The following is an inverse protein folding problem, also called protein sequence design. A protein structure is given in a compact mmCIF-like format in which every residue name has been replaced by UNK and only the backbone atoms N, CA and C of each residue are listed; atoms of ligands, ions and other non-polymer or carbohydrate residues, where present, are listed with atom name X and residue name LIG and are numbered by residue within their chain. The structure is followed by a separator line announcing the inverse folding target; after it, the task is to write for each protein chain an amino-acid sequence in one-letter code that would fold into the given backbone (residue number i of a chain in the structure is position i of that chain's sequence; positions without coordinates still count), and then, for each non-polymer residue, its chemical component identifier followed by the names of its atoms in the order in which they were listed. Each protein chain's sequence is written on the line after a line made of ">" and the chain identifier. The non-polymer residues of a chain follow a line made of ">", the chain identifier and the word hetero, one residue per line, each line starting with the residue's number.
data_IF_786833131847
#
_entry.id   IF_786833131847
#
_cell.length_a   1.000
_cell.length_b   1.000
_cell.length_c   1.000
_cell.angle_alpha   90.00
_cell.angle_beta   90.00
_cell.angle_gamma   90.00
#
_symmetry.space_group_name_H-M   'P 1'
#
loop_
_entity.id
_entity.type
_entity.pdbx_description
1 polymer ?
#
# COMPACT_ATOMS: atom_id res chain seq x y z
N UNK A 1 26.31 -1.73 17.94
CA UNK A 1 25.23 -2.28 17.17
C UNK A 1 24.32 -2.83 17.86
N UNK A 2 23.28 -2.49 17.39
CA UNK A 2 21.76 -3.19 18.11
C UNK A 2 21.60 -4.88 17.79
N UNK A 3 21.50 -5.79 18.21
CA UNK A 3 21.76 -7.01 18.23
C UNK A 3 20.31 -7.86 17.71
N UNK A 4 19.62 -6.98 17.75
CA UNK A 4 17.92 -7.20 17.67
C UNK A 4 17.90 -7.01 16.06
N UNK A 5 18.64 -6.13 15.72
CA UNK A 5 18.03 -5.48 14.67
C UNK A 5 19.45 -6.77 13.38
N UNK A 6 20.31 -7.13 13.87
CA UNK A 6 21.03 -7.95 12.99
C UNK A 6 20.43 -9.34 12.66
N UNK A 7 20.06 -10.06 14.01
CA UNK A 7 18.87 -11.11 13.84
C UNK A 7 17.40 -10.55 13.35
N UNK A 8 17.03 -9.78 13.35
CA UNK A 8 16.02 -9.76 12.27
C UNK A 8 16.17 -9.42 10.78
N UNK A 9 17.31 -9.25 10.59
CA UNK A 9 17.64 -8.41 9.07
C UNK A 9 18.41 -10.37 8.78
N UNK A 10 19.16 -10.69 9.27
CA UNK A 10 19.46 -11.67 9.11
C UNK A 10 18.26 -12.94 8.71
N UNK A 11 17.39 -12.93 9.74
CA UNK A 11 15.81 -13.50 8.95
C UNK A 11 15.44 -12.98 7.95
N UNK A 12 14.74 -12.26 7.62
CA UNK A 12 14.17 -10.97 6.53
C UNK A 12 15.13 -10.57 5.12
N UNK A 13 16.37 -11.11 5.29
CA UNK A 13 16.65 -10.30 4.12
C UNK A 13 16.51 -10.99 2.90
N UNK A 14 15.80 -12.60 2.69
CA UNK A 14 15.39 -13.01 1.75
C UNK A 14 14.57 -12.30 1.12
N UNK A 15 13.64 -12.28 1.91
CA UNK A 15 12.28 -11.53 1.67
C UNK A 15 12.34 -10.00 0.75
N UNK A 16 13.40 -9.55 1.80
CA UNK A 16 13.57 -7.89 1.35
C UNK A 16 14.00 -8.15 -0.02
N UNK A 17 14.93 -9.00 -0.27
CA UNK A 17 15.43 -8.60 -1.42
C UNK A 17 15.22 -9.24 -2.60
N UNK A 18 14.12 -9.63 -2.94
CA UNK A 18 12.59 -9.95 -4.10
C UNK A 18 12.48 -8.85 -4.89
N UNK A 19 12.77 -7.74 -4.44
CA UNK A 19 12.47 -6.45 -5.35
C UNK A 19 13.24 -6.43 -6.70
N UNK A 20 14.67 -7.44 -5.92
CA UNK A 20 15.75 -7.01 -7.17
C UNK A 20 15.09 -8.18 -8.51
N UNK A 21 14.37 -9.09 -8.72
CA UNK A 21 14.03 -10.02 -9.37
C UNK A 21 12.70 -9.03 -10.34
N UNK A 22 12.37 -7.92 -9.99
CA UNK A 22 11.52 -6.99 -10.81
C UNK A 22 12.31 -6.04 -11.70
N UNK A 23 12.04 -5.55 -12.65
CA UNK A 23 12.71 -4.79 -13.72
C UNK A 23 13.47 -3.74 -12.63
N UNK A 24 13.85 -2.45 -13.20
CA UNK A 24 14.68 -1.63 -12.74
C UNK A 24 13.74 -0.49 -12.07
N UNK A 25 13.06 -0.42 -13.62
CA UNK A 25 12.06 0.78 -13.65
C UNK A 25 10.98 0.52 -12.25
N UNK A 26 10.51 -0.66 -12.56
CA UNK A 26 9.69 -1.06 -11.12
C UNK A 26 9.73 -1.19 -9.30
N UNK A 27 11.16 -1.32 -9.37
CA UNK A 27 12.31 -1.56 -7.88
C UNK A 27 11.81 -0.56 -6.79
N UNK A 28 11.68 1.24 -7.83
CA UNK A 28 11.59 2.13 -7.30
C UNK A 28 9.99 2.23 -6.67
N UNK A 29 9.16 1.28 -6.95
CA UNK A 29 7.91 1.82 -6.88
C UNK A 29 7.62 0.55 -5.52
N UNK A 30 7.77 -0.60 -5.91
CA UNK A 30 8.01 -2.12 -5.13
C UNK A 30 8.35 -1.72 -4.29
N UNK A 31 9.83 -1.06 -3.58
CA UNK A 31 10.56 -1.24 -2.65
C UNK A 31 9.78 0.11 -1.62
N UNK A 32 9.30 1.08 -2.04
CA UNK A 32 8.75 2.14 -0.95
C UNK A 32 6.96 1.59 -0.64
N UNK A 33 7.17 1.66 0.10
CA UNK A 33 5.41 1.85 1.27
C UNK A 33 4.71 3.41 0.71
N UNK A 34 5.51 4.48 0.14
CA UNK A 34 5.03 5.45 0.28
C UNK A 34 3.08 5.81 -0.14
N UNK A 35 2.73 4.65 -1.16
CA UNK A 35 1.15 4.69 -2.01
C UNK A 35 0.79 3.78 -0.46
N UNK A 36 0.24 2.94 -0.45
CA UNK A 36 0.48 2.46 1.01
C UNK A 36 -0.39 3.28 2.01
N UNK A 37 0.94 4.18 2.78
CA UNK A 37 1.06 4.80 3.83
C UNK A 37 0.07 6.08 3.21
N UNK A 38 -0.25 6.61 2.50
CA UNK A 38 -1.09 7.51 1.67
C UNK A 38 -2.42 6.80 1.93
N UNK A 39 -2.96 5.84 1.65
CA UNK A 39 -4.11 5.13 1.52
C UNK A 39 -4.73 5.08 2.97
N UNK A 40 -4.08 4.48 3.81
CA UNK A 40 -3.77 4.77 5.02
C UNK A 40 -4.01 5.77 5.91
N UNK A 41 -3.47 6.44 5.98
CA UNK A 41 -3.61 7.99 6.41
C UNK A 41 -5.50 8.28 6.01
N UNK A 42 -5.30 8.38 4.69
CA UNK A 42 -7.11 8.49 4.07
C UNK A 42 -8.20 7.68 4.83
N UNK A 43 -8.02 6.67 4.66
CA UNK A 43 -8.21 5.61 6.01
C UNK A 43 -8.75 5.60 7.68
N UNK A 44 -7.86 6.41 8.00
CA UNK A 44 -7.71 6.72 9.56
C UNK A 44 -8.32 8.14 9.61
N UNK A 45 -8.31 9.29 8.26
CA UNK A 45 -8.78 10.36 8.28
C UNK A 45 -10.43 10.34 7.88
N UNK A 46 -10.81 9.74 7.61
CA UNK A 46 -12.36 9.74 7.17
C UNK A 46 -13.00 8.42 7.92
N UNK A 47 -12.06 7.71 8.68
CA UNK A 47 -12.79 6.78 9.98
C UNK A 47 -12.70 7.59 11.17
N UNK A 48 -11.83 8.45 11.28
CA UNK A 48 -11.69 9.66 12.78
C UNK A 48 -13.18 10.28 12.56
N UNK A 49 -13.61 10.87 11.43
CA UNK A 49 -14.58 11.91 11.36
C UNK A 49 -15.84 11.09 12.09
N UNK A 50 -15.95 9.50 11.39
CA UNK A 50 -17.18 9.00 11.80
C UNK A 50 -16.98 8.40 13.82
N UNK A 51 -16.06 8.61 14.00
CA UNK A 51 -15.44 8.06 15.56
C UNK A 51 -15.76 6.66 15.62
N UNK A 52 -16.91 6.27 16.19
CA UNK A 52 -17.66 4.55 16.24
C UNK A 52 -18.62 4.20 15.44
N UNK A 53 -18.36 3.26 14.76
CA UNK A 53 -19.30 2.30 13.53
C UNK A 53 -20.52 1.67 14.24
N UNK A 54 -21.70 1.52 13.94
CA UNK A 54 -22.73 0.95 14.46
C UNK A 54 -22.35 -0.27 14.46
N UNK A 55 -22.01 -1.10 13.19
CA UNK A 55 -21.46 -2.51 13.20
C UNK A 55 -20.06 -2.92 12.38
N UNK A 56 -19.97 -3.82 12.33
CA UNK A 56 -18.92 -4.17 10.52
C UNK A 56 -18.77 -4.04 9.65
N UNK A 57 -19.77 -4.38 9.19
CA UNK A 57 -20.47 -3.55 7.65
C UNK A 57 -20.57 -2.11 7.58
N UNK A 58 -21.03 -1.64 8.62
CA UNK A 58 -20.78 0.21 8.15
C UNK A 58 -19.76 0.33 7.99
N UNK A 59 -18.56 0.40 9.10
CA UNK A 59 -17.18 0.51 8.75
C UNK A 59 -16.74 -0.18 7.24
N UNK A 60 -17.27 -1.57 6.71
CA UNK A 60 -16.60 -2.10 5.43
C UNK A 60 -17.01 -1.12 4.55
N UNK A 61 -18.38 -0.63 4.86
CA UNK A 61 -18.95 -0.18 3.54
C UNK A 61 -18.21 1.06 2.92
N UNK A 62 -18.15 2.09 4.29
CA UNK A 62 -17.36 3.44 4.17
C UNK A 62 -15.58 3.12 3.55
N UNK A 63 -14.72 2.33 4.04
CA UNK A 63 -13.35 1.53 3.19
C UNK A 63 -13.63 1.54 2.09
N UNK A 64 -14.74 0.32 1.51
CA UNK A 64 -14.95 -0.11 0.43
C UNK A 64 -14.93 1.20 -0.63
N UNK A 65 -15.98 2.17 -0.21
CA UNK A 65 -16.16 3.01 -0.69
C UNK A 65 -15.10 4.29 -1.44
N UNK A 66 -14.38 4.20 -0.24
CA UNK A 66 -13.17 5.22 -0.09
C UNK A 66 -12.07 4.91 -1.15
N UNK A 67 -11.85 3.20 -1.16
CA UNK A 67 -11.00 2.38 -2.02
C UNK A 67 -11.26 2.72 -3.53
N UNK A 68 -12.47 2.23 -3.96
CA UNK A 68 -13.24 2.62 -4.91
C UNK A 68 -13.19 3.94 -5.72
N UNK A 69 -13.33 5.14 -4.93
CA UNK A 69 -13.13 6.84 -5.52
C UNK A 69 -11.34 6.87 -5.64
N UNK A 70 -10.87 5.87 -4.97
CA UNK A 70 -9.05 6.05 -5.32
C UNK A 70 -8.72 5.20 -5.88
N UNK A 71 -9.74 4.11 -6.08
CA UNK A 71 -9.24 3.46 -7.81
C UNK A 71 -10.10 4.18 -9.11
N UNK A 72 -10.50 4.72 -8.99
CA UNK A 72 -11.35 5.68 -10.24
C UNK A 72 -10.51 6.94 -10.66
N UNK A 73 -10.17 7.79 -9.53
CA UNK A 73 -8.96 8.63 -9.34
C UNK A 73 -7.73 8.47 -9.94
N UNK A 74 -6.93 7.07 -10.30
CA UNK A 74 -6.15 5.81 -10.39
C UNK A 74 -6.30 5.75 -11.61
N UNK A 75 -7.69 5.26 -12.19
CA UNK A 75 -7.75 5.25 -13.77
C UNK A 75 -7.93 6.32 -14.74
N UNK A 76 -8.52 7.32 -13.86
CA UNK A 76 -8.38 8.89 -14.71
C UNK A 76 -6.81 9.52 -14.82
N UNK A 77 -6.20 9.50 -13.62
CA UNK A 77 -4.84 9.69 -13.29
C UNK A 77 -4.18 9.32 -13.75
N UNK A 78 -3.64 9.41 -14.96
CA UNK A 78 -2.25 8.55 -15.70
C UNK A 78 -0.72 8.34 -14.66
N UNK A 79 -1.54 8.02 -13.69
CA UNK A 79 -0.01 7.68 -12.83
C UNK A 79 0.55 6.69 -12.33
N UNK A 80 -0.67 5.60 -11.86
CA UNK A 80 0.07 3.81 -11.05
C UNK A 80 -1.01 3.01 -12.93
N UNK A 81 -1.75 3.45 -13.08
CA UNK A 81 -2.25 2.34 -14.29
C UNK A 81 -2.20 1.77 -15.82
N UNK A 82 -1.02 3.78 -16.14
CA UNK A 82 -1.18 3.90 -17.26
C UNK A 82 0.28 2.90 -18.04
N UNK A 83 -0.05 1.11 -18.63
CA UNK A 83 1.04 0.62 -19.87
C UNK A 83 2.10 0.07 -19.08
N UNK A 84 2.11 -0.14 -17.59
CA UNK A 84 2.86 -1.23 -17.22
C UNK A 84 2.40 -2.08 -16.83
N UNK A 85 1.86 -3.23 -18.05
CA UNK A 85 1.75 -4.89 -17.57
C UNK A 85 2.90 -5.45 -16.62
N UNK A 86 2.52 -5.87 -15.54
CA UNK A 86 3.11 -6.36 -14.63
C UNK A 86 3.32 -8.09 -15.01
N UNK A 87 3.93 -8.23 -16.26
CA UNK A 87 3.94 -9.53 -17.46
C UNK A 87 5.04 -10.22 -16.50
N UNK A 88 4.72 -11.09 -15.18
CA UNK A 88 5.13 -12.54 -14.55
C UNK A 88 5.23 -13.39 -15.51
#
# INVERSE_FOLDING_TARGET
>A
MLPRLSKWLEDNLSEGFSVFDFPLEHRRSIRTSSSLERINKEIRRRTRVVGVFPNEASSLRLVSALLMEISEEWQIGKHYCAGKSLSC
#
